data_IF_339535187227
#
_entry.id   IF_339535187227
#
_cell.length_a   1.000
_cell.length_b   1.000
_cell.length_c   1.000
_cell.angle_alpha   90.00
_cell.angle_beta   90.00
_cell.angle_gamma   90.00
#
_symmetry.space_group_name_H-M   'P 1'
#
loop_
_entity.id
_entity.type
_entity.pdbx_description
1 polymer ?
#
# COMPACT_ATOMS: atom_id res chain seq x y z
N UNK A 1 8.30 10.05 12.78
CA UNK A 1 8.60 9.08 14.40
C UNK A 1 7.89 8.74 15.41
N UNK A 2 7.84 7.61 15.88
CA UNK A 2 7.33 7.35 16.71
C UNK A 2 6.06 6.44 16.33
N UNK A 3 5.48 5.32 16.64
CA UNK A 3 4.81 4.74 16.23
C UNK A 3 3.85 4.10 17.65
N UNK A 4 2.69 3.79 17.41
CA UNK A 4 1.96 2.90 18.44
C UNK A 4 0.87 2.03 17.46
N UNK A 5 0.67 1.10 17.60
CA UNK A 5 1.10 -0.08 18.78
C UNK A 5 0.07 -0.63 18.71
N UNK A 6 -0.01 -2.07 18.28
CA UNK A 6 -1.50 -2.94 18.26
C UNK A 6 -1.38 -3.94 19.01
N UNK A 7 -1.86 -3.78 20.56
CA UNK A 7 -2.63 -4.15 21.57
C UNK A 7 -3.44 -5.67 20.96
N UNK A 8 -2.35 -6.42 20.90
CA UNK A 8 -2.80 -7.95 20.98
C UNK A 8 -3.10 -8.21 22.55
N UNK A 9 -4.01 -8.89 22.86
CA UNK A 9 -4.05 -8.98 24.67
C UNK A 9 -4.06 -10.94 24.12
N UNK A 10 -3.15 -11.27 24.40
CA UNK A 10 -2.94 -12.65 24.68
C UNK A 10 -2.79 -13.00 26.18
N UNK A 11 -3.86 -13.58 26.82
CA UNK A 11 -3.86 -14.04 28.02
C UNK A 11 -2.81 -15.45 28.26
N UNK A 12 -1.59 -14.66 29.05
CA UNK A 12 -0.68 -16.17 29.26
C UNK A 12 -1.70 -16.19 30.81
N UNK A 13 -2.43 -17.28 30.99
CA UNK A 13 -2.30 -17.90 31.89
C UNK A 13 -0.74 -18.44 33.12
N UNK A 14 -0.75 -18.26 33.64
CA UNK A 14 0.99 -18.16 34.55
C UNK A 14 0.37 -19.54 35.39
N UNK A 15 -0.20 -20.87 34.86
CA UNK A 15 0.12 -21.87 36.11
C UNK A 15 1.03 -22.02 36.89
N UNK A 16 0.93 -21.74 38.39
CA UNK A 16 1.70 -22.52 38.75
C UNK A 16 2.20 -24.01 39.24
N UNK A 17 2.66 -24.80 38.21
CA UNK A 17 2.74 -26.06 38.84
C UNK A 17 3.54 -26.48 40.35
N UNK A 18 2.55 -27.03 40.67
CA UNK A 18 3.21 -27.72 41.73
C UNK A 18 3.82 -29.20 41.60
N UNK A 19 4.84 -29.77 42.59
CA UNK A 19 5.48 -30.89 42.57
C UNK A 19 4.34 -32.07 42.51
N UNK A 20 4.17 -32.98 41.70
CA UNK A 20 3.13 -34.19 42.21
C UNK A 20 3.34 -34.79 43.19
N UNK A 21 2.78 -35.43 44.20
CA UNK A 21 2.47 -35.13 45.90
C UNK A 21 2.81 -37.09 45.35
N UNK A 22 4.16 -38.09 46.34
CA UNK A 22 4.56 -38.93 46.24
C UNK A 22 3.00 -40.05 46.03
N UNK A 23 3.46 -40.94 45.56
CA UNK A 23 2.58 -42.26 45.08
C UNK A 23 2.46 -42.60 46.71
N UNK A 24 1.38 -42.55 46.76
CA UNK A 24 0.06 -43.09 48.30
C UNK A 24 0.13 -44.75 47.69
N UNK A 25 0.64 -45.56 48.53
CA UNK A 25 0.71 -46.99 48.18
C UNK A 25 -1.15 -47.69 48.04
N UNK A 26 -1.42 -48.37 46.63
CA UNK A 26 -2.66 -48.69 46.85
C UNK A 26 -3.09 -48.99 48.20
N UNK A 27 -4.61 -48.87 48.61
CA UNK A 27 -5.04 -49.81 49.76
C UNK A 27 -5.54 -51.26 49.23
N UNK A 28 -5.26 -51.75 50.21
CA UNK A 28 -5.67 -53.30 50.20
C UNK A 28 -6.78 -53.61 49.68
N UNK A 29 -7.17 -54.37 48.72
CA UNK A 29 -8.35 -54.92 48.39
C UNK A 29 -8.80 -55.79 49.22
N UNK A 30 -9.06 -55.98 50.12
CA UNK A 30 -10.11 -56.31 50.86
C UNK A 30 -11.07 -55.72 51.89
N UNK A 31 -12.30 -55.54 51.35
CA UNK A 31 -13.69 -55.65 52.46
C UNK A 31 -13.89 -53.69 53.04
N UNK A 32 -14.25 -53.41 51.34
CA UNK A 32 -15.20 -52.41 52.00
C UNK A 32 -16.64 -52.10 51.30
N UNK A 33 -17.15 -53.14 52.08
CA UNK A 33 -18.96 -52.76 52.04
C UNK A 33 -19.42 -52.01 50.69
N UNK A 34 -20.02 -53.06 50.17
CA UNK A 34 -21.44 -52.41 49.03
C UNK A 34 -22.42 -51.81 49.72
N UNK A 35 -22.06 -50.70 50.40
CA UNK A 35 -22.58 -49.56 51.22
C UNK A 35 -24.01 -49.63 49.61
N UNK A 36 -25.01 -49.42 50.82
CA UNK A 36 -26.54 -48.97 50.18
C UNK A 36 -26.00 -47.82 49.82
N UNK A 37 -25.71 -47.21 49.07
CA UNK A 37 -26.18 -46.04 48.65
C UNK A 37 -27.24 -45.11 48.96
N UNK A 38 -27.24 -44.76 49.69
CA UNK A 38 -28.20 -44.08 51.13
C UNK A 38 -29.37 -43.30 50.07
N UNK A 39 -30.43 -43.65 49.73
CA UNK A 39 -31.42 -43.52 49.29
C UNK A 39 -31.53 -41.77 49.39
N UNK A 40 -31.10 -40.68 50.48
CA UNK A 40 -30.97 -39.41 50.60
C UNK A 40 -29.74 -38.74 50.50
N UNK A 41 -28.79 -39.91 49.95
CA UNK A 41 -27.67 -38.71 48.91
C UNK A 41 -28.19 -39.34 47.41
N UNK A 42 -29.04 -40.32 46.83
CA UNK A 42 -29.37 -40.31 45.73
C UNK A 42 -30.45 -38.96 45.71
N UNK A 43 -31.19 -38.82 46.42
CA UNK A 43 -31.98 -37.55 46.49
C UNK A 43 -31.51 -36.02 46.78
N UNK A 44 -30.51 -35.79 47.33
CA UNK A 44 -29.82 -34.75 47.31
C UNK A 44 -29.17 -34.21 45.90
N UNK A 45 -28.45 -35.37 45.21
CA UNK A 45 -28.41 -35.42 44.45
C UNK A 45 -28.59 -34.69 43.01
N UNK A 46 -30.22 -35.17 43.26
CA UNK A 46 -31.37 -35.17 42.27
C UNK A 46 -31.17 -33.61 42.50
N UNK A 47 -31.80 -33.39 43.60
CA UNK A 47 -32.50 -32.05 44.25
C UNK A 47 -31.25 -30.59 43.46
N UNK A 48 -29.18 -31.22 44.26
CA UNK A 48 -28.60 -30.09 43.01
C UNK A 48 -28.95 -30.13 41.52
N UNK A 49 -29.12 -31.13 40.83
CA UNK A 49 -29.25 -31.00 39.46
C UNK A 49 -30.62 -30.29 38.94
N UNK A 50 -31.98 -30.50 39.89
CA UNK A 50 -32.48 -29.75 39.66
C UNK A 50 -32.34 -28.54 39.64
N UNK A 51 -31.76 -27.55 40.59
CA UNK A 51 -31.19 -26.03 41.31
C UNK A 51 -30.31 -25.75 39.97
N UNK A 52 -29.44 -26.67 39.48
CA UNK A 52 -28.68 -26.24 38.42
C UNK A 52 -29.48 -26.42 37.13
N UNK A 53 -29.95 -26.84 37.11
CA UNK A 53 -31.38 -26.83 35.93
C UNK A 53 -31.86 -25.54 35.84
N UNK A 54 -32.43 -25.17 36.71
CA UNK A 54 -33.24 -23.80 37.08
C UNK A 54 -32.13 -22.82 36.72
N UNK A 55 -31.13 -22.50 37.64
CA UNK A 55 -30.31 -21.51 37.25
C UNK A 55 -29.76 -21.37 35.75
N UNK A 56 -29.68 -22.78 35.29
CA UNK A 56 -28.80 -22.27 33.68
C UNK A 56 -30.01 -21.84 32.73
N UNK A 57 -31.25 -22.59 33.04
CA UNK A 57 -32.65 -22.02 32.10
C UNK A 57 -32.62 -20.45 32.57
N UNK A 58 -32.59 -19.38 33.80
CA UNK A 58 -32.72 -18.23 33.97
C UNK A 58 -31.75 -18.05 33.51
N UNK A 59 -30.68 -18.32 33.37
CA UNK A 59 -29.12 -17.42 32.89
C UNK A 59 -29.70 -17.39 31.22
N UNK A 60 -29.44 -18.58 30.51
CA UNK A 60 -30.16 -18.56 29.17
C UNK A 60 -30.88 -17.74 29.03
N UNK A 61 -32.36 -18.03 29.86
CA UNK A 61 -33.13 -16.62 29.23
C UNK A 61 -33.25 -15.00 29.62
N UNK A 62 -32.50 -14.62 30.84
CA UNK A 62 -31.59 -13.48 30.75
C UNK A 62 -30.91 -12.96 29.78
N UNK A 63 -29.70 -13.75 29.41
CA UNK A 63 -28.58 -13.86 28.06
C UNK A 63 -29.70 -13.20 26.88
N UNK A 64 -31.10 -14.51 26.34
CA UNK A 64 -31.64 -13.95 25.82
C UNK A 64 -32.32 -12.81 25.39
N UNK A 65 -32.66 -12.39 26.54
CA UNK A 65 -33.74 -11.03 26.47
C UNK A 65 -32.72 -10.11 26.38
N UNK A 66 -31.35 -10.07 26.48
CA UNK A 66 -30.55 -9.26 26.45
C UNK A 66 -29.94 -9.10 25.10
N UNK A 67 -29.83 -9.96 24.34
CA UNK A 67 -29.50 -10.36 23.10
C UNK A 67 -31.07 -9.83 21.89
N UNK A 68 -32.10 -10.37 22.46
CA UNK A 68 -33.39 -9.92 21.55
C UNK A 68 -33.56 -7.99 21.96
N UNK A 69 -33.11 -7.74 22.75
CA UNK A 69 -32.96 -6.26 23.19
C UNK A 69 -31.58 -5.34 22.20
N UNK A 70 -30.45 -6.49 22.27
CA UNK A 70 -29.52 -5.39 21.70
C UNK A 70 -30.14 -5.61 19.71
N UNK A 71 -30.45 -6.53 19.28
CA UNK A 71 -31.53 -6.83 18.27
C UNK A 71 -31.78 -5.26 17.77
N UNK A 72 -33.11 -5.42 18.69
CA UNK A 72 -34.12 -4.40 18.83
C UNK A 72 -33.54 -3.05 18.35
N UNK A 73 -32.56 -2.48 19.18
CA UNK A 73 -31.97 -1.64 18.98
C UNK A 73 -31.05 -1.45 18.34
N UNK A 74 -30.05 -2.29 17.35
CA UNK A 74 -29.79 -2.18 15.93
C UNK A 74 -30.28 -2.10 15.00
N UNK A 75 -31.74 -2.88 14.74
CA UNK A 75 -32.54 -2.81 13.84
C UNK A 75 -33.28 -1.10 13.69
N UNK A 76 -33.85 -0.48 14.96
CA UNK A 76 -33.82 0.56 14.80
C UNK A 76 -33.45 1.84 13.95
N UNK A 77 -32.20 1.54 15.06
CA UNK A 77 -31.12 2.28 14.86
C UNK A 77 -30.42 2.18 13.50
N UNK A 78 -30.40 1.38 12.65
CA UNK A 78 -30.27 0.87 11.37
C UNK A 78 -31.37 1.58 10.50
N UNK A 79 -32.29 1.13 10.66
CA UNK A 79 -33.74 1.90 10.12
C UNK A 79 -33.90 3.41 9.62
N UNK A 80 -33.20 3.95 11.36
CA UNK A 80 -33.69 5.08 11.46
C UNK A 80 -32.37 5.87 10.53
N UNK A 81 -31.16 5.62 10.60
CA UNK A 81 -29.54 5.76 9.78
C UNK A 81 -30.16 5.53 8.36
N UNK A 82 -30.53 4.76 7.91
CA UNK A 82 -31.41 4.72 6.49
C UNK A 82 -31.68 5.85 6.06
N UNK A 83 -33.13 6.66 6.58
CA UNK A 83 -33.72 7.37 6.76
C UNK A 83 -33.87 8.38 7.03
N UNK A 84 -33.31 8.87 7.79
CA UNK A 84 -32.92 10.20 8.60
C UNK A 84 -31.76 11.05 7.65
N UNK A 85 -31.78 11.88 8.76
CA UNK A 85 -30.50 13.22 8.29
C UNK A 85 -29.11 12.81 8.57
N UNK A 86 -28.64 12.06 9.60
CA UNK A 86 -27.42 11.44 9.52
C UNK A 86 -27.01 10.08 9.02
N UNK A 87 -27.95 9.64 8.24
CA UNK A 87 -27.82 8.83 7.06
C UNK A 87 -27.71 9.83 5.90
N UNK A 88 -28.32 10.81 5.57
CA UNK A 88 -28.04 11.80 4.39
C UNK A 88 -26.31 12.40 4.38
N UNK A 89 -26.07 12.74 5.54
CA UNK A 89 -24.90 13.00 6.15
C UNK A 89 -23.39 11.63 5.79
N UNK A 90 -24.02 10.80 6.19
CA UNK A 90 -22.98 9.59 5.77
C UNK A 90 -22.87 9.22 4.58
N UNK A 91 -24.27 9.82 3.33
CA UNK A 91 -24.39 9.33 1.95
C UNK A 91 -23.59 10.23 1.44
N UNK A 92 -22.96 11.56 2.03
CA UNK A 92 -22.52 12.65 1.81
C UNK A 92 -20.54 12.31 1.27
N UNK A 93 -19.67 11.35 2.23
CA UNK A 93 -18.83 11.25 2.20
C UNK A 93 -18.65 9.54 1.64
N UNK A 94 -17.82 9.54 0.77
CA UNK A 94 -17.59 7.88 0.04
C UNK A 94 -16.73 7.34 1.10
N UNK A 95 -16.01 7.77 1.87
CA UNK A 95 -15.63 7.60 3.20
C UNK A 95 -16.43 6.47 3.94
N UNK A 96 -17.40 7.19 4.64
CA UNK A 96 -18.26 6.91 5.92
C UNK A 96 -19.30 6.08 4.64
N UNK A 97 -19.91 6.34 3.66
CA UNK A 97 -20.83 5.25 2.77
C UNK A 97 -19.79 4.03 2.83
N UNK A 98 -18.69 3.55 2.63
CA UNK A 98 -17.90 2.71 2.19
C UNK A 98 -17.97 1.96 3.94
N UNK A 99 -17.83 2.47 4.82
CA UNK A 99 -18.00 1.85 6.25
C UNK A 99 -18.85 1.49 7.35
N UNK A 100 -20.10 2.71 6.26
CA UNK A 100 -21.47 1.93 6.41
C UNK A 100 -21.73 0.68 5.90
N UNK A 101 -21.29 0.62 4.64
CA UNK A 101 -21.27 -0.73 3.81
C UNK A 101 -20.97 -2.06 4.22
N UNK A 102 -19.46 -1.67 5.12
CA UNK A 102 -19.05 -2.62 5.74
C UNK A 102 -19.30 -3.50 6.91
N UNK A 103 -19.98 -2.49 7.81
CA UNK A 103 -20.60 -3.07 8.75
C UNK A 103 -22.09 -3.53 8.61
N UNK A 104 -22.30 -3.26 7.59
CA UNK A 104 -24.03 -3.99 7.25
C UNK A 104 -23.28 -5.48 6.39
N UNK A 105 -22.70 -5.47 6.47
CA UNK A 105 -21.85 -6.82 5.40
C UNK A 105 -21.05 -7.69 6.18
N UNK A 106 -20.80 -7.06 7.13
CA UNK A 106 -19.76 -7.87 7.91
C UNK A 106 -20.36 -9.30 8.66
N UNK A 107 -19.69 -10.49 7.72
CA UNK A 107 -20.31 -11.56 8.67
C UNK A 107 -20.31 -11.39 9.83
N UNK A 108 -21.27 -12.78 10.71
CA UNK A 108 -21.52 -12.76 11.94
C UNK A 108 -20.28 -14.28 12.17
N UNK A 109 -19.66 -14.03 13.67
CA UNK A 109 -19.07 -15.28 13.56
C UNK A 109 -18.66 -16.69 13.78
N UNK A 110 -20.21 -16.91 14.18
CA UNK A 110 -20.78 -17.76 14.05
C UNK A 110 -21.89 -18.63 12.41
N UNK A 111 -20.91 -19.18 11.86
CA UNK A 111 -20.96 -19.88 10.38
C UNK A 111 -22.59 -19.82 10.29
N UNK A 112 -23.53 -20.00 11.67
CA UNK A 112 -25.01 -20.58 11.61
C UNK A 112 -25.68 -18.89 11.55
N UNK A 113 -26.46 -18.49 10.74
CA UNK A 113 -27.45 -17.64 10.44
C UNK A 113 -28.67 -17.81 12.18
N UNK A 114 -27.97 -18.47 12.77
CA UNK A 114 -28.78 -18.68 14.12
C UNK A 114 -29.74 -17.11 15.13
N UNK A 115 -30.33 -16.98 14.81
CA UNK A 115 -31.39 -15.51 15.67
C UNK A 115 -31.33 -15.56 16.80
N UNK A 116 -31.94 -14.52 17.88
CA UNK A 116 -31.93 -14.75 18.92
C UNK A 116 -33.73 -15.62 19.32
N UNK A 117 -34.37 -15.65 18.25
CA UNK A 117 -35.47 -16.28 17.92
C UNK A 117 -35.09 -17.85 18.03
N UNK A 118 -33.78 -18.14 17.22
CA UNK A 118 -33.70 -19.43 17.13
C UNK A 118 -33.32 -20.20 17.97
N UNK A 119 -32.49 -19.71 18.93
CA UNK A 119 -31.58 -19.73 20.34
C UNK A 119 -32.37 -19.84 21.70
N UNK A 120 -33.87 -18.73 21.46
CA UNK A 120 -35.14 -18.90 22.06
C UNK A 120 -36.03 -20.24 22.16
N UNK A 121 -36.33 -20.63 21.06
CA UNK A 121 -36.76 -21.38 20.34
C UNK A 121 -36.24 -22.66 20.68
N UNK A 122 -35.12 -23.10 20.80
CA UNK A 122 -33.81 -24.32 21.22
C UNK A 122 -33.79 -24.12 22.86
N UNK A 123 -33.88 -23.13 23.13
CA UNK A 123 -33.83 -23.18 24.97
C UNK A 123 -35.00 -23.80 25.34
N UNK A 124 -36.39 -23.25 24.92
CA UNK A 124 -37.90 -23.24 25.34
C UNK A 124 -37.88 -25.23 25.01
N UNK A 125 -37.61 -25.61 23.90
CA UNK A 125 -38.04 -26.80 23.38
C UNK A 125 -36.79 -27.98 24.18
N UNK A 126 -35.71 -27.74 24.77
CA UNK A 126 -34.55 -28.32 25.23
C UNK A 126 -35.59 -28.64 27.13
N UNK A 127 -36.14 -27.10 27.51
CA UNK A 127 -37.00 -26.95 28.38
C UNK A 127 -38.22 -27.45 28.89
N UNK A 128 -38.77 -28.17 27.24
CA UNK A 128 -40.10 -28.84 27.88
C UNK A 128 -40.05 -30.50 27.77
N UNK A 129 -38.84 -30.57 27.09
CA UNK A 129 -38.64 -32.16 27.20
C UNK A 129 -37.56 -32.68 27.35
N UNK A 130 -37.34 -32.57 28.60
CA UNK A 130 -36.47 -32.96 29.86
C UNK A 130 -37.34 -33.95 30.65
N UNK A 131 -36.87 -35.04 31.08
CA UNK A 131 -36.88 -35.59 31.98
C UNK A 131 -36.50 -35.12 33.31
N UNK A 132 -37.18 -34.89 34.20
CA UNK A 132 -37.28 -34.10 35.60
C UNK A 132 -36.82 -34.94 36.41
N UNK A 133 -37.03 -36.50 36.44
CA UNK A 133 -36.57 -37.42 37.30
C UNK A 133 -35.52 -37.93 37.15
N UNK A 134 -34.69 -38.12 35.86
CA UNK A 134 -32.78 -38.11 35.69
C UNK A 134 -32.44 -37.06 35.58
N UNK A 135 -31.35 -37.91 36.75
CA UNK A 135 -30.50 -36.76 36.63
C UNK A 135 -29.37 -36.38 35.75
N UNK A 136 -29.00 -37.50 35.01
CA UNK A 136 -27.96 -37.39 34.01
C UNK A 136 -29.12 -36.45 32.66
N UNK A 137 -30.14 -36.73 32.52
CA UNK A 137 -30.53 -35.52 31.45
C UNK A 137 -30.84 -34.04 31.97
N UNK A 138 -30.88 -34.28 33.18
CA UNK A 138 -30.95 -32.71 34.01
C UNK A 138 -29.71 -32.19 33.69
N UNK A 139 -28.70 -32.60 34.26
CA UNK A 139 -27.29 -32.09 33.80
C UNK A 139 -26.77 -31.97 32.17
N UNK A 140 -27.28 -33.15 31.86
CA UNK A 140 -27.17 -32.72 30.02
C UNK A 140 -27.72 -31.23 29.34
N UNK A 141 -28.81 -31.06 29.94
CA UNK A 141 -29.80 -29.73 29.46
C UNK A 141 -28.83 -28.61 30.50
N UNK A 142 -28.63 -28.86 31.81
CA UNK A 142 -28.10 -27.55 32.26
C UNK A 142 -27.16 -27.27 31.17
N UNK A 143 -25.97 -28.40 31.09
CA UNK A 143 -24.94 -27.78 30.28
C UNK A 143 -24.93 -27.42 29.31
N UNK A 144 -26.08 -27.91 28.12
CA UNK A 144 -27.00 -26.91 27.15
C UNK A 144 -27.39 -25.56 26.99
N UNK A 145 -27.83 -25.37 28.01
CA UNK A 145 -28.38 -24.29 28.78
C UNK A 145 -27.15 -23.20 28.68
N UNK A 146 -25.91 -23.49 29.58
CA UNK A 146 -24.52 -22.73 29.89
C UNK A 146 -24.20 -22.49 28.05
N UNK A 147 -23.84 -23.58 27.31
CA UNK A 147 -23.82 -23.49 25.99
C UNK A 147 -24.12 -22.11 25.44
N UNK A 148 -25.92 -22.48 25.26
CA UNK A 148 -27.17 -21.53 24.91
C UNK A 148 -26.41 -20.11 24.94
N UNK A 149 -26.03 -19.85 26.64
CA UNK A 149 -26.05 -18.27 27.41
C UNK A 149 -24.86 -18.13 26.56
N UNK A 150 -23.63 -19.00 26.57
CA UNK A 150 -22.36 -18.29 26.50
C UNK A 150 -22.86 -17.67 25.13
N UNK A 151 -23.06 -18.24 24.48
CA UNK A 151 -23.82 -18.06 22.80
C UNK A 151 -24.74 -16.44 22.54
N UNK A 152 -25.43 -16.70 23.45
CA UNK A 152 -26.45 -15.52 23.53
C UNK A 152 -25.45 -14.28 23.94
N UNK A 153 -24.26 -14.65 24.64
CA UNK A 153 -23.41 -13.27 25.69
C UNK A 153 -22.24 -12.76 24.45
N UNK A 154 -22.55 -13.95 23.47
CA UNK A 154 -21.26 -13.59 22.54
C UNK A 154 -21.60 -12.47 21.15
N UNK A 155 -23.06 -13.29 20.65
CA UNK A 155 -23.91 -12.35 20.03
C UNK A 155 -24.42 -11.20 20.30
N UNK A 156 -24.65 -10.77 21.63
CA UNK A 156 -25.13 -9.75 22.25
C UNK A 156 -24.13 -8.77 22.25
N UNK A 157 -22.71 -9.08 22.41
CA UNK A 157 -21.57 -8.44 22.16
C UNK A 157 -20.85 -7.47 21.14
N UNK A 158 -21.77 -8.88 19.92
CA UNK A 158 -21.19 -9.00 18.65
C UNK A 158 -22.15 -7.84 18.35
N UNK A 159 -23.13 -7.55 18.58
CA UNK A 159 -24.18 -7.02 17.92
C UNK A 159 -24.31 -5.50 18.92
N UNK A 160 -23.87 -5.35 20.25
CA UNK A 160 -23.54 -4.01 20.91
C UNK A 160 -22.43 -3.16 20.14
N UNK A 161 -21.62 -4.19 19.98
CA UNK A 161 -20.12 -3.46 19.22
C UNK A 161 -20.46 -2.71 17.12
N UNK A 162 -21.54 -3.45 16.68
CA UNK A 162 -22.27 -2.44 15.75
C UNK A 162 -22.77 -1.73 15.89
N UNK A 163 -23.83 -1.50 16.81
CA UNK A 163 -24.23 -0.42 17.47
C UNK A 163 -23.37 0.43 17.73
N UNK A 164 -22.34 0.61 18.15
CA UNK A 164 -21.79 1.35 19.07
C UNK A 164 -20.73 2.08 17.72
N UNK A 165 -20.38 1.17 16.61
CA UNK A 165 -19.75 1.42 15.74
C UNK A 165 -20.74 2.34 14.74
N UNK A 166 -22.33 1.96 14.36
CA UNK A 166 -22.97 2.82 13.94
C UNK A 166 -23.26 4.10 14.89
N UNK A 167 -23.14 4.19 15.67
CA UNK A 167 -23.29 5.54 16.62
C UNK A 167 -22.36 6.42 15.97
N UNK A 168 -21.05 5.55 16.38
CA UNK A 168 -19.65 6.44 16.29
C UNK A 168 -19.66 7.19 14.61
N UNK A 169 -19.99 6.56 13.69
CA UNK A 169 -20.05 6.50 11.92
C UNK A 169 -21.47 7.86 12.17
N UNK A 170 -22.40 7.75 12.76
CA UNK A 170 -23.02 8.75 13.02
C UNK A 170 -22.67 9.86 13.66
N UNK A 171 -22.28 10.04 14.85
CA UNK A 171 -21.87 10.93 15.30
C UNK A 171 -20.09 11.92 14.53
N UNK A 172 -19.66 10.96 13.33
CA UNK A 172 -18.66 11.85 12.89
C UNK A 172 -19.36 12.02 11.92
N UNK A 173 -20.74 11.63 11.12
CA UNK A 173 -21.17 12.38 9.99
C UNK A 173 -21.81 14.09 10.50
N UNK A 174 -21.74 14.49 11.86
CA UNK A 174 -22.73 15.25 12.07
C UNK A 174 -22.03 16.92 11.67
N UNK A 175 -20.94 16.78 10.97
CA UNK A 175 -20.51 17.85 10.89
C UNK A 175 -19.95 18.13 9.15
N UNK A 176 -20.93 16.73 8.97
CA UNK A 176 -20.35 17.04 6.94
C UNK A 176 -21.60 17.38 6.15
N UNK A 177 -21.55 18.16 5.25
CA UNK A 177 -22.53 18.38 3.98
C UNK A 177 -23.49 17.36 3.70
N UNK A 178 -24.74 17.35 3.84
CA UNK A 178 -25.60 16.30 3.73
C UNK A 178 -26.22 16.05 2.00
N UNK A 179 -26.12 14.72 2.03
CA UNK A 179 -26.19 14.37 0.26
C UNK A 179 -27.77 14.80 0.21
N UNK A 180 -27.74 14.89 -1.30
CA UNK A 180 -29.28 15.46 -1.56
C UNK A 180 -30.02 13.63 -1.78
N UNK A 181 -29.61 12.57 -1.54
CA UNK A 181 -30.01 11.48 -1.41
C UNK A 181 -29.69 10.38 -0.33
N UNK A 182 -31.02 9.86 0.14
CA UNK A 182 -30.99 9.15 1.53
C UNK A 182 -30.09 8.05 1.35
N UNK A 183 -29.14 7.29 2.69
CA UNK A 183 -28.12 6.54 2.25
C UNK A 183 -28.57 4.99 1.64
N UNK A 184 -30.22 4.67 1.50
CA UNK A 184 -30.58 3.66 0.95
C UNK A 184 -30.18 3.65 -0.41
N UNK A 185 -30.94 4.69 -1.16
CA UNK A 185 -30.52 5.00 -2.42
C UNK A 185 -28.73 5.31 -2.86
N UNK A 186 -28.20 6.33 -1.78
CA UNK A 186 -27.01 6.07 -2.37
C UNK A 186 -26.18 4.79 -2.49
N UNK A 187 -26.38 3.80 -1.42
CA UNK A 187 -26.25 2.29 -1.50
C UNK A 187 -26.13 1.80 -2.63
N UNK A 188 -27.43 2.03 -3.54
CA UNK A 188 -27.97 1.28 -4.42
C UNK A 188 -27.26 2.02 -5.88
N UNK A 189 -27.09 3.07 -6.08
CA UNK A 189 -26.75 3.96 -6.86
C UNK A 189 -24.97 3.36 -6.67
N UNK A 190 -24.08 3.07 -5.72
CA UNK A 190 -22.73 2.94 -5.70
C UNK A 190 -22.26 2.18 -6.86
N UNK A 191 -22.77 1.34 -7.18
CA UNK A 191 -22.33 0.25 -8.11
C UNK A 191 -22.04 0.90 -9.48
N UNK A 192 -23.23 1.53 -10.02
CA UNK A 192 -23.28 2.23 -11.09
C UNK A 192 -22.06 3.45 -11.18
N UNK A 193 -22.39 3.78 -10.24
CA UNK A 193 -21.15 5.29 -9.85
C UNK A 193 -20.09 4.87 -9.87
N UNK A 194 -19.68 3.69 -9.78
CA UNK A 194 -17.79 2.89 -9.43
C UNK A 194 -18.02 2.56 -11.38
N UNK A 195 -18.88 1.47 -11.61
CA UNK A 195 -18.63 2.07 -13.12
C UNK A 195 -18.49 2.83 -13.89
N UNK A 196 -19.08 4.26 -13.78
CA UNK A 196 -18.87 5.07 -14.66
C UNK A 196 -17.67 5.75 -14.55
N UNK A 197 -17.39 5.42 -13.22
CA UNK A 197 -15.74 6.27 -12.97
C UNK A 197 -14.97 5.57 -13.25
N UNK A 198 -14.89 4.25 -13.52
CA UNK A 198 -14.15 3.18 -14.14
C UNK A 198 -14.09 3.27 -15.41
N UNK A 199 -15.13 3.56 -16.16
CA UNK A 199 -15.29 3.83 -17.50
C UNK A 199 -14.84 5.05 -18.32
N UNK A 200 -15.04 6.25 -17.26
CA UNK A 200 -14.44 7.20 -17.42
C UNK A 200 -12.50 7.07 -17.51
N UNK A 201 -12.07 6.50 -16.17
CA UNK A 201 -10.46 6.27 -16.13
C UNK A 201 -10.23 6.02 -17.40
N UNK A 202 -10.41 4.49 -17.59
CA UNK A 202 -10.23 3.84 -18.88
C UNK A 202 -10.61 4.16 -19.78
N UNK A 203 -11.73 5.13 -20.52
CA UNK A 203 -11.37 5.96 -21.82
C UNK A 203 -10.31 7.23 -21.59
N UNK A 204 -10.35 8.24 -20.32
CA UNK A 204 -9.10 8.85 -20.20
C UNK A 204 -7.94 7.52 -20.51
N UNK A 205 -7.61 6.75 -19.98
CA UNK A 205 -6.05 6.14 -20.07
C UNK A 205 -6.33 5.83 -21.82
N UNK A 206 -7.07 5.15 -22.12
CA UNK A 206 -7.50 4.94 -23.75
C UNK A 206 -6.94 6.21 -24.63
N UNK A 207 -7.10 7.47 -24.46
CA UNK A 207 -6.66 8.60 -24.83
C UNK A 207 -5.73 9.46 -24.86
N UNK A 208 -5.01 8.97 -23.59
CA UNK A 208 -3.49 9.11 -23.03
C UNK A 208 -3.01 8.50 -23.46
N UNK A 209 -2.98 7.67 -23.77
CA UNK A 209 -1.98 6.39 -24.88
C UNK A 209 -2.45 6.39 -26.24
N UNK A 210 -4.16 6.66 -26.65
CA UNK A 210 -3.35 7.08 -28.44
C UNK A 210 -2.50 8.24 -28.25
N UNK A 211 -2.67 9.08 -27.64
CA UNK A 211 -2.01 10.25 -27.84
C UNK A 211 -0.45 10.43 -27.93
N UNK A 212 -0.25 9.25 -26.65
CA UNK A 212 1.36 8.75 -26.55
C UNK A 212 1.64 7.95 -27.90
N UNK A 213 1.09 7.13 -28.77
CA UNK A 213 1.06 6.11 -29.60
C UNK A 213 1.71 7.30 -30.92
N UNK A 214 0.47 8.42 -30.80
CA UNK A 214 0.78 9.10 -32.29
C UNK A 214 1.64 10.28 -32.19
N UNK A 215 2.22 10.72 -31.19
CA UNK A 215 3.76 11.23 -30.91
C UNK A 215 4.74 10.40 -30.92
N UNK A 216 4.72 9.28 -30.48
CA UNK A 216 5.82 8.12 -30.61
C UNK A 216 6.15 7.56 -32.47
N UNK A 217 4.70 7.73 -32.90
CA UNK A 217 4.71 7.51 -35.15
C UNK A 217 5.68 8.62 -35.55
N UNK A 218 4.79 9.87 -35.20
CA UNK A 218 5.33 11.54 -35.60
C UNK A 218 7.04 11.16 -35.33
N UNK A 219 7.26 10.79 -34.00
CA UNK A 219 8.69 11.05 -34.16
C UNK A 219 9.64 9.53 -34.78
N UNK A 220 8.78 8.90 -34.83
CA UNK A 220 9.83 7.76 -36.19
C UNK A 220 9.90 8.30 -37.47
N UNK A 221 8.73 8.82 -37.61
CA UNK A 221 8.36 9.33 -39.33
C UNK A 221 9.55 10.40 -39.24
N UNK A 222 10.01 11.03 -38.80
CA UNK A 222 11.06 12.05 -38.41
C UNK A 222 11.98 11.94 -38.47
N UNK A 223 12.59 10.65 -37.69
CA UNK A 223 13.51 9.96 -37.57
C UNK A 223 13.69 8.73 -38.55
N UNK A 224 12.39 7.97 -39.39
CA UNK A 224 12.58 7.95 -41.04
C UNK A 224 13.31 8.63 -41.86
N UNK A 225 12.48 9.79 -41.82
CA UNK A 225 12.92 10.64 -42.77
C UNK A 225 14.55 10.94 -43.03
N UNK A 226 14.45 11.57 -41.57
CA UNK A 226 16.02 11.82 -41.66
C UNK A 226 17.39 10.79 -41.90
N UNK A 227 17.03 9.31 -41.79
CA UNK A 227 17.80 8.18 -42.08
C UNK A 227 18.02 8.23 -43.70
N UNK A 228 16.74 8.35 -44.20
CA UNK A 228 16.82 8.70 -45.65
C UNK A 228 17.16 9.95 -46.67
N UNK A 229 17.74 11.03 -45.78
CA UNK A 229 17.79 12.09 -46.07
C UNK A 229 19.29 12.08 -45.67
N UNK A 230 19.92 11.09 -44.68
CA UNK A 230 21.31 10.60 -44.74
C UNK A 230 22.25 9.83 -45.35
N UNK A 231 21.14 8.47 -45.86
CA UNK A 231 21.57 7.49 -46.73
C UNK A 231 21.63 8.36 -48.07
N UNK A 232 21.06 8.93 -48.47
CA UNK A 232 20.79 10.05 -49.83
C UNK A 232 22.62 10.36 -49.54
N UNK A 233 22.81 11.53 -48.77
CA UNK A 233 24.01 11.94 -48.68
C UNK A 233 24.87 11.16 -48.66
N UNK A 234 24.95 10.05 -47.99
CA UNK A 234 26.28 8.84 -48.24
C UNK A 234 26.28 7.99 -49.54
N UNK A 235 25.05 8.12 -50.43
CA UNK A 235 24.81 7.72 -51.66
C UNK A 235 25.84 9.02 -52.52
N UNK A 236 25.39 9.54 -52.10
CA UNK A 236 26.20 11.10 -53.22
C UNK A 236 27.24 10.61 -53.30
N UNK A 237 27.94 11.03 -51.47
CA UNK A 237 29.22 11.04 -51.66
C UNK A 237 29.87 9.87 -51.74
N UNK A 238 29.65 8.66 -51.73
CA UNK A 238 30.18 7.32 -52.20
C UNK A 238 30.12 7.39 -53.83
N UNK A 239 29.67 8.33 -54.46
CA UNK A 239 29.29 8.79 -55.69
C UNK A 239 30.56 9.08 -56.29
N UNK A 240 30.84 10.55 -55.84
CA UNK A 240 31.73 11.43 -55.88
C UNK A 240 32.74 11.01 -55.57
N UNK A 241 33.19 9.93 -54.62
CA UNK A 241 34.26 9.03 -54.46
C UNK A 241 34.58 8.48 -55.18
N UNK A 242 33.60 7.72 -55.92
CA UNK A 242 33.49 6.42 -56.83
C UNK A 242 33.89 7.28 -58.61
N UNK A 243 33.75 8.34 -58.84
CA UNK A 243 34.21 9.25 -60.04
C UNK A 243 35.46 9.75 -60.14
N UNK A 244 35.95 9.79 -58.64
CA UNK A 244 37.64 10.37 -58.61
C UNK A 244 37.54 12.10 -58.85
N UNK A 245 36.54 12.58 -58.45
CA UNK A 245 36.30 13.84 -58.01
C UNK A 245 37.12 14.71 -56.77
N UNK A 246 37.82 15.48 -56.53
CA UNK A 246 38.65 15.86 -55.03
C UNK A 246 37.09 16.45 -54.65
N UNK A 247 37.01 15.89 -53.19
CA UNK A 247 36.01 16.42 -52.55
C UNK A 247 36.26 17.73 -52.10
N UNK A 248 35.76 18.67 -53.12
CA UNK A 248 35.12 19.82 -52.66
C UNK A 248 34.30 19.93 -51.36
N UNK A 249 35.05 20.18 -50.26
CA UNK A 249 34.38 20.36 -49.50
C UNK A 249 33.33 21.51 -49.30
N UNK A 250 32.02 21.01 -49.07
CA UNK A 250 31.43 22.04 -49.01
C UNK A 250 31.28 22.64 -47.47
N UNK A 251 31.50 23.85 -47.21
CA UNK A 251 31.64 24.81 -46.23
C UNK A 251 30.21 23.85 -45.58
N UNK A 252 30.58 23.14 -44.53
CA UNK A 252 29.54 22.80 -43.46
C UNK A 252 29.79 23.56 -42.24
N UNK A 253 29.24 24.71 -42.01
CA UNK A 253 29.52 26.05 -40.93
C UNK A 253 29.21 25.38 -39.58
N UNK A 254 29.59 23.85 -39.77
CA UNK A 254 29.83 23.11 -37.72
C UNK A 254 31.21 23.76 -37.62
N UNK A 255 31.44 24.55 -36.43
CA UNK A 255 32.30 24.77 -36.04
C UNK A 255 33.00 23.53 -35.97
N UNK A 256 34.15 23.11 -36.54
CA UNK A 256 35.36 22.00 -36.08
C UNK A 256 35.45 22.15 -34.84
N UNK A 257 34.77 21.69 -34.08
CA UNK A 257 35.58 21.98 -32.57
C UNK A 257 37.12 21.74 -32.66
N UNK A 258 38.00 22.21 -32.19
CA UNK A 258 39.51 22.41 -32.41
C UNK A 258 39.92 20.80 -31.29
N UNK A 259 40.36 19.86 -32.00
CA UNK A 259 41.21 18.62 -31.49
C UNK A 259 42.00 19.09 -30.54
N UNK A 260 41.41 18.57 -29.47
CA UNK A 260 42.51 18.84 -28.19
C UNK A 260 43.41 18.20 -28.56
N UNK A 261 44.95 18.61 -27.89
CA UNK A 261 45.51 17.39 -27.77
C UNK A 261 45.95 17.40 -26.62
N UNK A 262 46.52 15.71 -26.70
CA UNK A 262 47.20 14.96 -25.76
C UNK A 262 47.79 15.88 -24.34
N UNK A 263 48.85 16.94 -24.95
CA UNK A 263 49.52 17.63 -24.12
C UNK A 263 48.22 18.34 -22.99
N UNK A 264 47.48 19.44 -23.90
CA UNK A 264 46.51 20.36 -23.27
C UNK A 264 45.62 19.17 -22.05
N UNK A 265 45.25 18.67 -22.83
CA UNK A 265 44.04 17.28 -21.74
C UNK A 265 45.53 16.98 -20.11
N UNK A 266 46.15 17.04 -20.83
CA UNK A 266 47.60 16.95 -19.33
C UNK A 266 47.46 17.81 -18.46
N UNK A 267 47.72 18.80 -19.27
CA UNK A 267 48.07 20.49 -18.72
C UNK A 267 47.26 20.73 -17.75
N UNK A 268 45.95 20.24 -18.24
CA UNK A 268 44.63 20.85 -17.83
C UNK A 268 43.82 19.60 -16.45
N UNK A 269 44.41 18.77 -16.34
CA UNK A 269 43.56 17.62 -15.91
C UNK A 269 43.62 17.55 -14.28
N UNK A 270 44.42 18.22 -13.92
CA UNK A 270 44.11 19.11 -12.33
C UNK A 270 42.70 19.32 -12.07
N UNK A 271 42.25 20.78 -13.46
CA UNK A 271 41.10 21.53 -13.26
C UNK A 271 40.22 20.60 -13.48
N UNK A 272 40.35 19.67 -14.44
CA UNK A 272 39.16 18.27 -15.34
C UNK A 272 38.79 17.57 -14.23
N UNK A 273 39.71 17.58 -12.78
CA UNK A 273 39.56 15.89 -11.96
C UNK A 273 38.45 17.36 -10.96
N UNK A 274 38.82 18.21 -10.77
CA UNK A 274 38.05 19.44 -9.87
C UNK A 274 36.84 19.39 -10.18
N UNK A 275 36.94 19.95 -11.67
CA UNK A 275 35.24 20.59 -12.24
C UNK A 275 34.34 19.13 -12.60
N UNK A 276 35.03 18.24 -12.98
CA UNK A 276 34.04 16.89 -13.17
C UNK A 276 34.25 16.23 -12.32
N UNK A 277 34.19 15.83 -10.99
CA UNK A 277 34.60 15.42 -9.95
C UNK A 277 32.86 14.43 -9.83
N UNK A 278 32.11 15.50 -10.47
CA UNK A 278 30.73 15.00 -10.53
C UNK A 278 29.89 13.71 -11.39
N UNK A 279 31.07 13.72 -12.54
CA UNK A 279 30.54 13.04 -13.46
C UNK A 279 31.84 11.60 -13.67
N UNK A 280 32.99 12.19 -12.97
CA UNK A 280 34.57 10.94 -13.04
C UNK A 280 33.67 10.29 -12.03
N UNK A 281 33.51 10.21 -10.88
CA UNK A 281 33.32 9.30 -10.00
C UNK A 281 32.25 8.16 -10.40
N UNK A 282 32.79 7.34 -10.04
CA UNK A 282 31.89 6.15 -9.82
C UNK A 282 30.27 6.28 -8.62
N UNK A 283 29.41 5.99 -9.62
CA UNK A 283 28.33 5.93 -8.62
C UNK A 283 27.09 4.98 -9.50
N UNK A 284 25.85 4.76 -8.66
CA UNK A 284 25.06 3.94 -8.86
C UNK A 284 23.76 4.62 -9.84
N UNK A 285 23.81 6.22 -10.33
CA UNK A 285 22.78 6.44 -11.17
C UNK A 285 23.61 7.01 -12.44
N UNK A 286 22.65 6.74 -13.42
CA UNK A 286 23.06 7.12 -14.78
C UNK A 286 21.60 8.37 -15.35
N UNK A 287 21.94 9.11 -16.36
CA UNK A 287 20.96 9.69 -16.98
C UNK A 287 19.97 8.83 -17.74
N UNK A 288 19.03 8.28 -17.69
CA UNK A 288 17.92 8.38 -18.62
C UNK A 288 17.53 9.32 -19.49
N UNK A 289 17.06 10.43 -19.09
CA UNK A 289 16.41 11.48 -19.79
C UNK A 289 16.57 12.81 -19.40
N UNK A 290 16.49 13.54 -19.59
CA UNK A 290 16.87 14.78 -19.19
C UNK A 290 16.46 15.61 -17.60
N UNK A 291 15.31 15.10 -17.18
CA UNK A 291 14.54 14.44 -16.19
C UNK A 291 14.84 13.92 -15.46
N UNK A 292 15.24 12.54 -15.67
CA UNK A 292 15.30 11.26 -15.03
C UNK A 292 16.30 10.50 -14.92
N UNK A 293 17.24 10.21 -13.96
CA UNK A 293 18.51 9.60 -12.94
C UNK A 293 17.80 8.08 -12.54
N UNK A 294 18.15 7.09 -13.00
CA UNK A 294 18.30 5.66 -13.07
C UNK A 294 19.19 4.81 -12.24
N UNK A 295 18.82 4.03 -11.72
CA UNK A 295 20.05 3.17 -10.39
C UNK A 295 20.03 2.08 -10.91
N UNK A 296 21.36 2.19 -11.23
CA UNK A 296 21.83 0.62 -11.89
C UNK A 296 22.86 -0.37 -10.14
N UNK A 297 22.83 -1.37 -10.54
CA UNK A 297 23.39 -2.29 -9.60
C UNK A 297 24.78 -2.14 -9.33
N UNK A 298 25.48 -1.39 -10.41
CA UNK A 298 27.10 -1.45 -10.52
C UNK A 298 27.32 -0.17 -10.44
N UNK A 299 28.42 0.31 -9.83
CA UNK A 299 29.06 1.92 -9.68
C UNK A 299 30.05 1.83 -11.21
N UNK A 300 29.36 2.78 -11.89
CA UNK A 300 30.32 3.47 -13.31
C UNK A 300 30.23 4.91 -12.98
N UNK A 301 31.18 5.55 -13.84
CA UNK A 301 31.25 7.06 -13.98
C UNK A 301 30.02 6.94 -15.07
N UNK A 302 29.63 8.34 -15.00
CA UNK A 302 28.92 8.92 -16.41
C UNK A 302 28.96 8.44 -17.11
N UNK A 303 27.95 7.74 -18.29
CA UNK A 303 28.31 7.90 -19.45
C UNK A 303 28.25 9.01 -20.56
N UNK A 304 29.12 8.93 -21.34
CA UNK A 304 29.29 9.84 -22.19
C UNK A 304 28.12 10.08 -23.36
N UNK A 305 28.31 9.05 -23.68
CA UNK A 305 27.08 8.97 -25.02
C UNK A 305 25.64 9.09 -23.97
N UNK A 306 25.51 8.88 -22.99
CA UNK A 306 24.47 8.99 -21.87
C UNK A 306 24.27 10.46 -22.06
N UNK A 307 25.35 11.60 -21.82
CA UNK A 307 25.45 12.54 -21.70
C UNK A 307 24.76 13.57 -23.23
N UNK A 308 25.62 13.02 -24.09
CA UNK A 308 24.90 13.36 -25.90
C UNK A 308 23.58 13.05 -26.14
N UNK A 309 23.19 11.60 -25.63
CA UNK A 309 21.91 11.58 -25.78
C UNK A 309 20.97 12.17 -25.23
N UNK A 310 20.86 12.95 -23.81
CA UNK A 310 19.72 13.44 -23.13
C UNK A 310 20.00 15.62 -23.35
N UNK A 311 20.89 15.68 -24.32
CA UNK A 311 21.31 16.54 -25.06
C UNK A 311 22.23 17.62 -23.99
N UNK A 312 22.62 17.45 -22.94
CA UNK A 312 23.33 17.78 -21.99
C UNK A 312 24.65 18.43 -22.22
N UNK A 313 25.25 18.42 -23.40
CA UNK A 313 25.99 18.55 -24.04
C UNK A 313 26.03 19.77 -25.32
N UNK A 314 24.76 19.81 -25.90
CA UNK A 314 24.47 20.62 -26.19
C UNK A 314 24.40 22.52 -25.72
N UNK A 315 24.69 23.41 -26.29
CA UNK A 315 25.31 24.60 -25.51
C UNK A 315 24.62 25.34 -24.20
N UNK A 316 23.98 26.05 -24.88
CA UNK A 316 23.25 27.15 -24.02
C UNK A 316 22.22 26.51 -23.25
N UNK A 317 21.41 25.49 -24.12
CA UNK A 317 20.60 24.33 -24.22
C UNK A 317 20.62 23.18 -23.09
N UNK A 318 22.00 22.36 -22.88
CA UNK A 318 22.35 21.70 -22.23
C UNK A 318 22.60 21.84 -20.70
N UNK A 319 22.83 23.47 -20.29
CA UNK A 319 23.26 23.84 -19.09
C UNK A 319 22.60 23.32 -18.03
N UNK A 320 21.20 23.51 -18.00
CA UNK A 320 19.87 23.11 -17.28
C UNK A 320 20.15 21.73 -17.00
N UNK A 321 20.42 21.03 -17.96
CA UNK A 321 20.16 19.51 -18.40
C UNK A 321 21.62 18.78 -17.42
N UNK A 322 22.43 19.55 -17.56
CA UNK A 322 23.65 19.09 -17.00
C UNK A 322 24.00 19.32 -15.47
N UNK A 323 23.47 20.47 -15.25
CA UNK A 323 23.44 21.06 -13.65
C UNK A 323 22.09 20.37 -12.96
N UNK A 324 21.38 20.03 -13.54
CA UNK A 324 20.70 18.43 -13.02
C UNK A 324 21.21 17.14 -12.89
N UNK A 325 21.77 16.95 -13.86
CA UNK A 325 22.77 15.31 -13.75
C UNK A 325 23.77 15.39 -12.82
N UNK A 326 24.43 16.49 -12.52
CA UNK A 326 25.91 16.78 -11.47
C UNK A 326 25.07 17.21 -10.20
N UNK A 327 24.12 18.15 -10.46
CA UNK A 327 24.39 19.13 -9.48
C UNK A 327 23.17 18.56 -7.89
N UNK A 328 21.97 17.67 -8.95
CA UNK A 328 21.10 17.14 -7.75
C UNK A 328 21.49 16.43 -6.80
N UNK A 329 20.99 16.87 -5.77
CA UNK A 329 21.38 15.94 -4.28
C UNK A 329 20.16 15.44 -3.78
N UNK A 330 18.99 15.67 -4.70
CA UNK A 330 17.40 15.30 -3.53
C UNK A 330 17.13 13.55 -3.53
N UNK A 331 16.37 13.97 -2.62
CA UNK A 331 16.67 12.50 -1.88
C UNK A 331 15.42 11.45 -2.96
N UNK A 332 14.75 12.10 -4.04
CA UNK A 332 14.05 12.07 -4.88
C UNK A 332 15.28 11.05 -6.15
N UNK A 333 16.37 11.70 -6.53
CA UNK A 333 17.28 11.80 -7.26
C UNK A 333 18.28 10.69 -6.91
N UNK A 334 18.32 10.57 -5.88
CA UNK A 334 19.83 9.84 -4.87
C UNK A 334 20.82 9.90 -5.44
N UNK A 335 21.58 10.67 -5.97
CA UNK A 335 22.55 10.69 -7.22
C UNK A 335 23.63 10.81 -5.71
N UNK A 336 24.26 10.11 -5.68
CA UNK A 336 26.00 9.27 -4.60
C UNK A 336 26.71 10.11 -4.63
N UNK A 337 27.12 10.93 -6.05
CA UNK A 337 28.37 11.31 -6.33
C UNK A 337 29.02 12.31 -5.69
N UNK A 338 30.41 12.71 -5.57
CA UNK A 338 30.65 14.05 -4.78
C UNK A 338 30.51 14.99 -5.74
N UNK A 339 30.04 16.28 -5.09
CA UNK A 339 30.21 17.39 -6.13
C UNK A 339 31.52 17.89 -6.72
N UNK A 340 32.08 17.71 -6.04
CA UNK A 340 33.71 18.64 -6.14
C UNK A 340 33.52 19.94 -6.29
N UNK A 341 34.22 20.78 -7.26
CA UNK A 341 33.34 22.23 -7.65
C UNK A 341 32.58 22.45 -8.50
N UNK A 342 31.98 21.35 -8.77
CA UNK A 342 30.99 21.60 -9.45
C UNK A 342 29.60 21.96 -8.59
N UNK A 343 28.61 22.82 -8.94
CA UNK A 343 27.40 23.70 -7.96
C UNK A 343 26.49 22.77 -7.72
N UNK A 344 25.87 22.33 -6.61
CA UNK A 344 25.13 21.70 -5.82
C UNK A 344 23.66 22.57 -6.16
N UNK A 345 22.72 21.76 -7.18
CA UNK A 345 20.98 22.43 -7.45
C UNK A 345 20.06 21.82 -6.01
N UNK A 346 19.74 23.03 -5.69
CA UNK A 346 18.77 23.59 -4.65
C UNK A 346 17.47 23.57 -5.78
N UNK A 347 17.55 24.07 -6.76
CA UNK A 347 16.36 24.78 -7.67
C UNK A 347 17.38 24.98 -9.20
N UNK A 348 16.44 24.66 -10.32
CA UNK A 348 17.07 25.27 -11.69
C UNK A 348 17.05 26.54 -11.88
N UNK A 349 16.63 27.32 -11.22
CA UNK A 349 16.18 28.91 -11.38
C UNK A 349 17.72 29.48 -10.86
N UNK A 350 18.46 28.62 -10.13
CA UNK A 350 19.92 28.71 -9.55
C UNK A 350 20.69 29.37 -10.73
N UNK A 351 20.56 28.68 -12.25
CA UNK A 351 21.17 29.07 -13.31
C UNK A 351 21.25 30.19 -13.52
N UNK A 352 20.00 31.32 -12.68
CA UNK A 352 20.15 32.74 -13.15
C UNK A 352 21.13 33.53 -12.66
N UNK A 353 21.84 32.98 -11.64
CA UNK A 353 23.36 33.54 -11.08
C UNK A 353 24.70 33.06 -11.63
N UNK A 354 25.07 34.38 -12.49
CA UNK A 354 26.02 34.45 -13.61
C UNK A 354 26.96 33.42 -12.85
N UNK A 355 27.61 33.25 -11.70
CA UNK A 355 28.88 33.03 -10.80
C UNK A 355 28.48 31.16 -11.25
N UNK A 356 27.06 30.61 -10.93
CA UNK A 356 26.77 29.02 -11.09
C UNK A 356 26.63 28.78 -12.57
N UNK A 357 25.73 29.50 -13.40
CA UNK A 357 26.18 29.46 -15.22
C UNK A 357 27.35 29.48 -15.80
N UNK A 358 28.35 30.13 -15.18
CA UNK A 358 30.01 30.02 -15.58
C UNK A 358 30.48 29.16 -15.31
N UNK A 359 30.51 28.49 -13.88
CA UNK A 359 30.83 26.93 -13.59
C UNK A 359 29.93 26.01 -13.81
N UNK A 360 28.94 25.69 -14.43
CA UNK A 360 28.33 24.81 -15.30
C UNK A 360 28.51 24.99 -17.10
N UNK A 361 29.23 26.31 -17.40
CA UNK A 361 29.51 26.00 -18.52
C UNK A 361 30.85 25.52 -18.57
N UNK A 362 31.68 25.96 -17.87
CA UNK A 362 33.10 25.62 -17.72
C UNK A 362 33.32 24.03 -17.91
N UNK A 363 32.27 23.76 -16.64
CA UNK A 363 32.11 21.93 -17.05
C UNK A 363 31.43 21.24 -18.46
N UNK A 364 30.77 21.86 -18.80
CA UNK A 364 30.10 21.77 -20.29
C UNK A 364 31.64 21.67 -21.10
N UNK A 365 32.13 22.81 -21.57
CA UNK A 365 33.31 22.87 -22.31
C UNK A 365 33.99 22.00 -22.05
N UNK A 366 34.96 21.58 -20.77
CA UNK A 366 35.83 21.00 -21.01
C UNK A 366 35.13 19.13 -20.89
N UNK A 367 33.71 18.71 -20.69
CA UNK A 367 33.36 17.31 -21.25
C UNK A 367 33.04 17.31 -22.83
N UNK A 368 32.81 18.56 -23.76
CA UNK A 368 32.77 18.61 -24.88
C UNK A 368 34.25 18.45 -25.44
N UNK A 369 35.40 19.41 -25.02
CA UNK A 369 36.56 19.12 -25.34
C UNK A 369 37.88 17.83 -25.31
N UNK A 370 37.35 17.65 -23.64
CA UNK A 370 38.07 16.16 -23.51
C UNK A 370 37.58 14.91 -23.22
N UNK A 371 36.28 14.74 -23.51
CA UNK A 371 34.87 13.71 -23.32
C UNK A 371 35.57 12.27 -23.90
N UNK A 372 36.26 12.66 -24.90
CA UNK A 372 37.25 11.06 -25.76
C UNK A 372 38.18 10.74 -24.95
N UNK A 373 39.13 11.66 -24.77
CA UNK A 373 40.19 11.12 -23.74
C UNK A 373 39.77 11.00 -22.48
N UNK A 374 38.53 11.11 -22.03
CA UNK A 374 38.01 10.96 -20.37
C UNK A 374 37.81 9.35 -20.68
N UNK A 375 36.88 9.31 -21.74
CA UNK A 375 36.84 7.33 -21.82
C UNK A 375 38.21 7.46 -21.87
N UNK A 376 38.60 7.73 -23.02
CA UNK A 376 39.98 6.48 -23.14
C UNK A 376 40.45 6.11 -21.47
N UNK A 377 40.42 7.30 -20.76
CA UNK A 377 41.66 7.27 -19.42
C UNK A 377 40.29 6.57 -18.46
N UNK A 378 39.67 6.08 -18.55
CA UNK A 378 38.34 5.14 -17.64
C UNK A 378 37.65 6.43 -17.19
N UNK A 379 37.54 7.43 -16.90
CA UNK A 379 37.09 8.57 -16.07
C UNK A 379 35.53 8.87 -16.48
N UNK A 380 35.41 8.42 -17.89
CA UNK A 380 33.84 8.17 -18.04
C UNK A 380 33.46 7.35 -18.71
N UNK A 381 32.30 6.49 -18.56
CA UNK A 381 31.96 5.49 -19.12
C UNK A 381 31.70 5.71 -20.25
N UNK A 382 31.67 4.47 -21.72
CA UNK A 382 31.70 5.46 -22.98
C UNK A 382 30.29 5.38 -23.52
#
# INVERSE_FOLDING_TARGET
MIPVGIGAVALLLHGRQMPPPDPVPPPDETELIAGEVDANVVGIRLQLQKASFDIGLAQAKQSLRHLESAEQEWSTLLDATLHDSAGRQIAGSDELLLRFIALREMPLPIESKMTASDLAFAVDDLAKNVNMEDADSLRSVAEAFEKASERAVLLFNLRQARTDQLKILRDSAQSLVPSPYKLSMAISRRPATVSSKLEAIAEKVKRDTETMLNEELERLETQHEKAVDLVEQLTAQLKSVQSGEALATTDSDEPAIPLATRQEYRDEFDRIRAVLTAFTTPGYVQPETADKLVFHDTKQPVSYSALERIGALEAKKGLPILFRVGGSKSATQQNDRPLGTFPRMNSISELGNPNIAARVEEAQELLCKYGSFLIEDGLLAP
#
